data_IF_905741386945
#
_entry.id   IF_905741386945
#
_cell.length_a   1.000
_cell.length_b   1.000
_cell.length_c   1.000
_cell.angle_alpha   90.00
_cell.angle_beta   90.00
_cell.angle_gamma   90.00
#
_symmetry.space_group_name_H-M   'P 1'
#
loop_
_entity.id
_entity.type
_entity.pdbx_description
1 polymer ?
#
# COMPACT_ATOMS: atom_id res chain seq x y z
N UNK A 1 12.62 -29.01 -8.93
CA UNK A 1 12.14 -28.02 -8.40
C UNK A 1 11.97 -26.48 -9.16
N UNK A 2 10.58 -26.20 -8.91
CA UNK A 2 10.54 -25.18 -10.13
C UNK A 2 10.70 -23.64 -8.95
N UNK A 3 11.46 -22.81 -9.38
CA UNK A 3 11.88 -21.86 -8.78
C UNK A 3 11.01 -20.96 -8.69
N UNK A 4 10.14 -20.45 -7.11
CA UNK A 4 9.03 -19.47 -7.25
C UNK A 4 9.76 -18.31 -7.46
N UNK A 5 10.40 -17.58 -7.87
CA UNK A 5 11.14 -16.21 -8.38
C UNK A 5 9.63 -15.31 -8.05
N UNK A 6 8.50 -15.38 -8.61
CA UNK A 6 7.58 -14.73 -7.61
C UNK A 6 7.36 -14.37 -7.03
N UNK A 7 6.96 -15.88 -5.94
CA UNK A 7 7.30 -15.72 -4.40
C UNK A 7 7.73 -14.34 -3.65
N UNK A 8 9.13 -15.12 -3.93
CA UNK A 8 10.44 -14.55 -3.69
C UNK A 8 10.33 -12.64 -3.88
N UNK A 9 9.71 -12.60 -5.19
CA UNK A 9 9.96 -11.11 -5.05
C UNK A 9 9.14 -10.48 -4.62
N UNK A 10 7.70 -10.76 -4.65
CA UNK A 10 6.51 -10.35 -4.10
C UNK A 10 6.92 -10.51 -2.08
N UNK A 11 7.05 -11.60 -1.98
CA UNK A 11 8.05 -11.53 -0.26
C UNK A 11 8.67 -10.71 -0.03
N UNK A 12 9.57 -10.88 -0.60
CA UNK A 12 10.85 -9.61 -0.33
C UNK A 12 10.24 -8.68 -0.33
N UNK A 13 9.64 -7.92 -1.62
CA UNK A 13 9.07 -6.73 -1.66
C UNK A 13 8.02 -6.24 -0.64
N UNK A 14 7.27 -7.05 0.12
CA UNK A 14 6.61 -6.63 1.09
C UNK A 14 7.42 -6.79 2.74
N UNK A 15 8.28 -7.75 2.88
CA UNK A 15 9.32 -7.51 3.63
C UNK A 15 10.23 -6.01 4.03
N UNK A 16 10.73 -5.75 2.50
CA UNK A 16 11.45 -4.50 3.14
C UNK A 16 10.84 -3.26 3.32
N UNK A 17 9.18 -3.21 2.70
CA UNK A 17 8.51 -2.06 2.96
C UNK A 17 7.91 -1.89 4.24
N UNK A 18 8.02 -3.47 5.07
CA UNK A 18 7.23 -3.98 6.53
C UNK A 18 8.42 -3.11 7.27
N UNK A 19 10.06 -3.29 7.12
CA UNK A 19 11.05 -3.08 7.66
C UNK A 19 11.43 -1.64 7.56
N UNK A 20 11.16 -0.90 6.70
CA UNK A 20 11.19 0.36 6.38
C UNK A 20 10.43 0.91 7.58
N UNK A 21 8.71 0.58 7.20
CA UNK A 21 7.58 1.43 8.03
C UNK A 21 7.81 1.10 9.59
N UNK A 22 8.56 -0.44 9.91
CA UNK A 22 8.88 -0.24 11.37
C UNK A 22 9.87 0.88 11.78
N UNK A 23 11.09 0.88 11.23
CA UNK A 23 12.16 1.62 11.55
C UNK A 23 11.20 2.78 11.46
N UNK A 24 11.25 3.44 10.78
CA UNK A 24 10.20 4.91 10.30
C UNK A 24 9.22 4.88 11.58
N UNK A 25 8.54 4.06 12.27
CA UNK A 25 7.61 4.50 13.00
C UNK A 25 8.76 4.09 14.84
N UNK A 26 9.71 3.54 14.92
CA UNK A 26 10.85 3.76 15.95
C UNK A 26 11.25 4.95 16.05
N UNK A 27 11.57 5.55 14.92
CA UNK A 27 12.30 7.08 15.24
C UNK A 27 11.66 8.37 15.50
N UNK A 28 9.94 7.85 14.94
CA UNK A 28 9.21 8.76 15.81
C UNK A 28 8.82 10.08 15.30
N UNK A 29 9.34 10.46 14.37
CA UNK A 29 9.88 11.49 13.41
C UNK A 29 8.71 11.44 12.44
N UNK A 30 8.19 12.75 12.60
CA UNK A 30 6.71 13.57 11.98
C UNK A 30 7.17 13.08 9.72
N UNK A 31 6.30 13.15 9.62
CA UNK A 31 6.74 12.95 7.95
C UNK A 31 7.37 11.97 7.22
N UNK A 32 7.50 10.66 8.10
CA UNK A 32 8.87 9.72 7.82
C UNK A 32 8.19 8.25 7.69
N UNK A 33 7.16 8.25 7.82
CA UNK A 33 6.58 7.09 7.37
C UNK A 33 5.97 6.91 5.85
N UNK A 34 6.08 5.67 4.75
CA UNK A 34 5.53 5.60 3.57
C UNK A 34 3.81 6.14 3.54
N UNK A 35 3.22 5.72 4.77
CA UNK A 35 1.96 6.22 5.04
C UNK A 35 1.17 7.56 5.29
N UNK A 36 2.41 8.02 5.90
CA UNK A 36 1.92 9.63 6.09
C UNK A 36 2.29 10.37 5.02
N UNK A 37 3.74 9.99 4.37
CA UNK A 37 3.81 10.56 2.68
C UNK A 37 2.65 10.13 1.71
N UNK A 38 2.37 9.28 1.64
CA UNK A 38 1.03 8.44 0.93
C UNK A 38 -0.10 9.58 0.74
N UNK A 39 -0.09 9.90 2.23
CA UNK A 39 -1.51 10.58 2.41
C UNK A 39 -1.38 12.20 2.13
N UNK A 40 0.18 12.73 2.43
CA UNK A 40 0.52 13.87 2.01
C UNK A 40 0.51 14.53 0.96
N UNK A 41 0.92 12.92 -0.27
CA UNK A 41 0.70 13.21 -1.30
C UNK A 41 -0.79 13.80 -1.75
N UNK A 42 -1.62 13.04 -1.30
CA UNK A 42 -3.07 13.61 -1.83
C UNK A 42 -3.69 14.52 -1.02
N UNK A 43 -2.40 15.01 -0.42
CA UNK A 43 -3.06 16.44 0.66
C UNK A 43 -4.55 15.86 1.31
N UNK A 44 -4.87 14.63 2.25
CA UNK A 44 -5.88 14.14 2.84
C UNK A 44 -6.43 15.32 3.89
N UNK A 45 -5.46 15.70 4.37
CA UNK A 45 -5.79 16.83 5.67
C UNK A 45 -6.63 17.96 5.19
N UNK A 46 -5.97 18.75 4.27
CA UNK A 46 -6.46 19.92 3.94
C UNK A 46 -6.92 19.87 2.58
N UNK A 47 -7.53 19.00 1.89
CA UNK A 47 -8.34 18.94 0.32
C UNK A 47 -9.32 17.60 0.74
N UNK A 48 -10.28 18.26 0.06
CA UNK A 48 -11.48 17.56 0.10
C UNK A 48 -11.62 16.29 -1.25
N UNK A 49 -10.95 16.88 -2.46
CA UNK A 49 -11.07 16.35 -3.60
C UNK A 49 -9.90 15.53 -3.47
N UNK A 50 -8.71 15.39 -2.59
CA UNK A 50 -7.56 15.02 -2.55
C UNK A 50 -7.93 13.58 -1.86
N UNK A 51 -8.83 14.04 -0.90
CA UNK A 51 -9.70 12.48 -0.04
C UNK A 51 -10.50 11.68 -0.67
N UNK A 52 -11.33 12.22 -1.65
CA UNK A 52 -12.38 11.68 -2.52
C UNK A 52 -11.08 10.63 -3.48
N UNK A 53 -10.43 11.39 -3.95
CA UNK A 53 -9.43 10.66 -5.06
C UNK A 53 -8.38 9.50 -4.29
N UNK A 54 -8.00 9.78 -3.27
CA UNK A 54 -7.31 8.59 -2.22
C UNK A 54 -7.97 7.60 -2.26
N UNK A 55 -9.42 7.80 -1.64
CA UNK A 55 -10.72 7.09 -1.06
C UNK A 55 -10.45 6.20 -2.33
N UNK A 56 -11.23 6.62 -3.80
CA UNK A 56 -11.71 6.17 -5.26
C UNK A 56 -10.37 5.38 -5.24
N UNK A 57 -9.05 5.80 -5.71
CA UNK A 57 -8.23 5.03 -6.25
C UNK A 57 -7.78 3.65 -5.15
N UNK A 58 -7.76 3.75 -3.92
CA UNK A 58 -7.20 2.64 -2.76
C UNK A 58 -8.79 1.76 -2.94
N UNK A 59 -9.93 2.60 -2.37
CA UNK A 59 -10.99 1.34 -2.58
C UNK A 59 -11.56 0.60 -4.19
N UNK A 60 -11.33 1.47 -4.90
CA UNK A 60 -12.07 0.56 -6.06
C UNK A 60 -10.65 0.16 -6.24
N UNK A 61 -9.30 0.18 -5.97
CA UNK A 61 -8.47 -0.98 -6.76
C UNK A 61 -8.61 -2.26 -5.73
N UNK A 62 -8.75 -2.04 -3.98
CA UNK A 62 -8.87 -3.09 -2.97
C UNK A 62 -10.42 -3.95 -3.77
N UNK A 63 -11.44 -3.21 -4.38
CA UNK A 63 -13.00 -4.28 -3.91
C UNK A 63 -12.73 -4.71 -5.63
N UNK A 64 -11.61 -3.74 -6.81
CA UNK A 64 -11.78 -4.88 -7.90
C UNK A 64 -11.10 -6.04 -7.89
N UNK A 65 -9.82 -5.96 -7.15
CA UNK A 65 -8.98 -6.86 -6.88
C UNK A 65 -9.30 -8.02 -6.19
N UNK A 66 -10.08 -7.58 -4.64
CA UNK A 66 -11.05 -8.75 -4.34
C UNK A 66 -12.21 -9.77 -5.18
N UNK A 67 -13.06 -8.74 -5.98
CA UNK A 67 -14.39 -8.95 -7.12
C UNK A 67 -13.13 -10.06 -8.04
N UNK A 68 -12.00 -9.61 -8.55
CA UNK A 68 -11.43 -10.81 -9.04
C UNK A 68 -10.61 -11.91 -8.49
N UNK A 69 -10.29 -12.04 -7.95
CA UNK A 69 -10.06 -12.87 -6.62
C UNK A 69 -11.02 -13.80 -6.91
N UNK A 70 -12.14 -13.33 -6.25
CA UNK A 70 -13.45 -14.33 -6.08
C UNK A 70 -14.19 -14.70 -7.15
N UNK A 71 -14.45 -14.21 -8.49
CA UNK A 71 -14.67 -14.41 -9.41
C UNK A 71 -14.15 -14.92 -10.54
N UNK A 72 -12.19 -14.73 -10.66
CA UNK A 72 -11.34 -16.18 -11.67
C UNK A 72 -11.79 -17.51 -11.14
N UNK A 73 -12.37 -18.12 -11.60
CA UNK A 73 -13.01 -19.18 -11.62
C UNK A 73 -11.57 -20.14 -11.38
N UNK A 74 -10.99 -20.83 -10.58
CA UNK A 74 -9.76 -21.52 -10.53
C UNK A 74 -9.88 -22.84 -11.41
#
# INVERSE_FOLDING_TARGET
MRRNTSALLWGSWTAFFFVYEAIALFNKKDDDTLSENTRKLFRIRSSKAGRALFTVILGGGAAWFLLHILTETM
#
